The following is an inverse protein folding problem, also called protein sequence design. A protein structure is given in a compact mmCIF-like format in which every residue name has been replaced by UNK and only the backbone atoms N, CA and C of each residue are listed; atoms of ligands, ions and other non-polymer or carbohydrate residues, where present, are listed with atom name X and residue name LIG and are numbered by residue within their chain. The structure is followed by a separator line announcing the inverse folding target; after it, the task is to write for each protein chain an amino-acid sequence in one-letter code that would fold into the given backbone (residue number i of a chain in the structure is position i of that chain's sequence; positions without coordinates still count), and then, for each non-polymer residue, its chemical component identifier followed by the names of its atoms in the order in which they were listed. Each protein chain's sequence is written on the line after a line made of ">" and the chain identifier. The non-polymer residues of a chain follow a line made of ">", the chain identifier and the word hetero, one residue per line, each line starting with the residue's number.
data_IF_202612052241
#
_entry.id   IF_202612052241
#
_cell.length_a   1.000
_cell.length_b   1.000
_cell.length_c   1.000
_cell.angle_alpha   90.00
_cell.angle_beta   90.00
_cell.angle_gamma   90.00
#
_symmetry.space_group_name_H-M   'P 1'
#
loop_
_entity.id
_entity.type
_entity.pdbx_description
1 polymer ?
#
# COMPACT_ATOMS: atom_id res chain seq x y z
N UNK A 1 14.56 -7.77 4.07
CA UNK A 1 13.28 -7.36 3.82
C UNK A 1 12.69 -6.50 4.39
N UNK A 2 12.60 -5.03 3.85
CA UNK A 2 11.95 -4.08 4.40
C UNK A 2 10.91 -3.50 3.92
N UNK A 3 9.66 -2.77 4.54
CA UNK A 3 8.79 -2.26 4.14
C UNK A 3 9.24 -1.07 3.09
N UNK A 4 10.04 0.00 3.81
CA UNK A 4 10.76 1.08 2.58
C UNK A 4 12.48 0.71 2.78
N UNK A 5 12.73 1.36 1.95
CA UNK A 5 14.39 1.26 1.78
C UNK A 5 15.50 1.88 2.79
N UNK A 6 14.47 3.23 3.83
CA UNK A 6 14.66 3.84 4.81
C UNK A 6 15.26 3.06 5.92
N UNK A 7 15.19 1.77 6.40
CA UNK A 7 15.09 1.10 7.14
C UNK A 7 16.09 0.47 7.34
N UNK A 8 16.90 0.04 5.87
CA UNK A 8 18.15 -0.60 5.35
C UNK A 8 19.06 0.36 6.42
N UNK A 9 19.00 1.76 6.02
CA UNK A 9 19.95 2.37 6.39
C UNK A 9 20.13 2.53 8.03
N UNK A 10 19.11 2.05 8.60
CA UNK A 10 19.70 2.37 10.10
C UNK A 10 20.08 0.97 10.56
N UNK A 11 19.85 0.10 10.23
CA UNK A 11 19.80 -1.15 10.37
C UNK A 11 21.34 -1.31 10.17
N UNK A 12 21.82 -0.71 8.81
CA UNK A 12 22.87 -0.66 9.03
C UNK A 12 24.12 -0.48 9.46
N UNK A 13 23.44 1.09 9.74
CA UNK A 13 24.52 2.02 10.89
C UNK A 13 24.41 1.03 12.17
N UNK A 14 23.47 0.52 13.00
CA UNK A 14 23.35 -0.20 14.15
C UNK A 14 24.51 -1.30 13.69
N UNK A 15 24.48 -2.23 12.90
CA UNK A 15 24.91 -3.46 12.44
C UNK A 15 26.86 -2.39 12.74
N UNK A 16 26.84 -1.91 11.87
CA UNK A 16 28.62 -1.19 11.86
C UNK A 16 28.88 -0.78 13.16
N UNK A 17 27.92 -0.52 14.09
CA UNK A 17 28.28 0.27 15.41
C UNK A 17 28.87 -0.95 16.23
N UNK A 18 27.62 -2.12 15.93
CA UNK A 18 28.10 -3.30 17.37
C UNK A 18 28.97 -3.86 16.48
N UNK A 19 29.47 -4.17 15.24
CA UNK A 19 30.28 -4.89 14.62
C UNK A 19 32.00 -4.72 15.56
N UNK A 20 32.38 -5.33 15.92
CA UNK A 20 34.31 -5.62 16.74
C UNK A 20 35.30 -5.41 15.69
N UNK A 21 34.94 -5.60 14.17
CA UNK A 21 35.60 -5.17 12.98
C UNK A 21 34.91 -5.51 12.13
N UNK A 22 35.64 -5.21 11.04
CA UNK A 22 35.25 -5.82 9.46
C UNK A 22 33.93 -6.77 8.87
N UNK A 23 32.83 -6.44 9.06
CA UNK A 23 31.93 -8.07 8.80
C UNK A 23 31.09 -7.31 7.25
N UNK A 24 30.85 -8.67 6.77
CA UNK A 24 30.08 -8.66 5.05
C UNK A 24 28.83 -7.60 5.73
N UNK A 25 27.98 -6.88 4.93
CA UNK A 25 26.81 -6.11 4.80
C UNK A 25 25.72 -7.11 4.57
N UNK A 26 24.67 -7.68 5.21
CA UNK A 26 23.27 -7.99 5.07
C UNK A 26 23.60 -7.67 3.27
N UNK A 27 22.57 -8.34 2.71
CA UNK A 27 21.76 -7.58 1.46
C UNK A 27 20.37 -7.31 1.66
N UNK A 28 20.44 -5.83 1.94
CA UNK A 28 19.20 -4.85 2.02
C UNK A 28 18.41 -4.97 0.50
N UNK A 29 16.85 -5.46 0.92
CA UNK A 29 15.76 -5.27 -0.07
C UNK A 29 14.35 -4.88 0.65
N UNK A 30 13.79 -4.23 -0.58
CA UNK A 30 12.19 -3.76 -0.21
C UNK A 30 11.55 -5.23 -0.90
N UNK A 31 10.07 -4.77 -0.38
CA UNK A 31 9.54 -5.88 -0.81
C UNK A 31 8.83 -5.45 -1.87
N UNK A 32 9.27 -4.63 -2.66
CA UNK A 32 8.51 -4.12 -3.66
C UNK A 32 9.49 -4.18 -4.42
N UNK A 33 11.06 -4.20 -4.14
CA UNK A 33 12.33 -4.78 -5.08
C UNK A 33 12.04 -6.50 -5.20
N UNK A 34 11.52 -6.87 -4.21
CA UNK A 34 11.97 -8.29 -3.73
C UNK A 34 10.95 -8.85 -5.09
N UNK A 35 9.43 -8.29 -5.21
CA UNK A 35 8.67 -8.86 -6.20
C UNK A 35 9.31 -8.71 -7.61
N UNK A 36 10.14 -7.74 -7.47
CA UNK A 36 10.64 -6.95 -9.03
C UNK A 36 11.72 -7.93 -9.59
N UNK A 37 12.21 -8.39 -8.89
CA UNK A 37 13.45 -9.44 -9.19
C UNK A 37 13.36 -10.55 -9.46
N UNK A 38 11.76 -10.79 -9.11
CA UNK A 38 11.04 -12.22 -9.18
C UNK A 38 10.24 -12.31 -10.28
N UNK A 39 10.17 -10.84 -10.96
CA UNK A 39 9.20 -11.30 -12.17
C UNK A 39 10.26 -10.81 -13.53
N UNK A 40 9.85 -11.59 -14.91
CA UNK A 40 10.13 -11.42 -16.09
C UNK A 40 9.42 -10.19 -16.96
N UNK A 41 8.26 -9.56 -16.45
CA UNK A 41 7.47 -8.42 -16.73
C UNK A 41 8.10 -6.98 -16.10
N UNK A 42 7.83 -6.05 -16.79
CA UNK A 42 8.08 -4.99 -16.05
C UNK A 42 7.34 -4.27 -16.11
N UNK A 43 6.94 -3.21 -14.54
CA UNK A 43 6.04 -2.55 -14.50
C UNK A 43 6.46 -1.47 -15.42
N UNK A 44 4.71 -0.84 -16.01
CA UNK A 44 4.38 -0.04 -16.79
C UNK A 44 4.40 1.15 -15.87
N UNK A 45 4.79 2.41 -17.33
CA UNK A 45 4.47 3.90 -16.69
C UNK A 45 3.01 4.19 -16.49
N UNK A 46 3.09 4.75 -15.38
CA UNK A 46 1.55 4.85 -15.11
C UNK A 46 0.13 6.11 -16.32
N UNK A 47 1.13 6.44 -17.21
CA UNK A 47 0.34 7.18 -18.07
C UNK A 47 0.03 6.20 -19.10
N UNK A 48 1.27 5.16 -19.76
CA UNK A 48 0.67 4.11 -20.42
C UNK A 48 -0.27 3.14 -20.13
N UNK A 49 -0.20 2.86 -18.81
CA UNK A 49 -1.18 1.87 -17.95
C UNK A 49 -2.69 2.50 -18.37
N UNK A 50 -2.75 3.37 -18.22
CA UNK A 50 -4.32 4.57 -18.26
C UNK A 50 -4.85 3.92 -19.56
N UNK A 51 -3.51 4.53 -20.26
CA UNK A 51 -3.64 4.68 -22.55
C UNK A 51 -4.28 3.05 -22.88
N UNK A 52 -3.79 2.08 -21.98
CA UNK A 52 -3.94 0.22 -22.14
C UNK A 52 -5.32 -0.10 -21.77
N UNK A 53 -5.43 0.71 -20.66
CA UNK A 53 -6.65 0.47 -20.30
C UNK A 53 -7.88 1.09 -20.86
N UNK A 54 -7.71 2.44 -21.03
CA UNK A 54 -8.36 2.77 -21.84
C UNK A 54 -8.98 1.97 -23.20
N UNK A 55 -7.63 1.57 -24.13
CA UNK A 55 -8.13 0.67 -25.14
C UNK A 55 -9.03 -0.83 -24.78
N UNK A 56 -8.43 -1.03 -23.70
CA UNK A 56 -9.21 -2.27 -22.84
C UNK A 56 -10.79 -1.68 -22.88
N UNK A 57 -11.17 -0.77 -22.44
CA UNK A 57 -12.28 -0.30 -22.09
C UNK A 57 -12.88 -0.41 -23.44
N UNK A 58 -12.53 0.85 -24.36
CA UNK A 58 -13.08 0.88 -25.88
C UNK A 58 -13.28 -0.66 -26.36
N UNK A 59 -12.66 -1.66 -26.43
CA UNK A 59 -12.78 -2.87 -26.97
C UNK A 59 -13.71 -3.44 -26.49
N UNK A 60 -13.93 -3.60 -25.04
CA UNK A 60 -15.14 -4.68 -24.34
C UNK A 60 -16.13 -3.78 -24.43
N UNK A 61 -16.25 -2.07 -24.19
CA UNK A 61 -17.63 -1.26 -24.02
C UNK A 61 -18.38 -1.54 -25.55
N UNK A 62 -17.46 -1.68 -26.40
CA UNK A 62 -17.72 -0.68 -27.37
C UNK A 62 -18.34 0.86 -27.81
N UNK A 63 -17.78 1.55 -26.41
CA UNK A 63 -17.40 2.37 -26.55
C UNK A 63 -16.95 3.67 -27.25
N UNK A 64 -16.93 3.91 -28.33
CA UNK A 64 -16.16 4.77 -29.22
C UNK A 64 -15.98 5.96 -29.50
N UNK A 65 -17.09 6.47 -28.54
CA UNK A 65 -17.75 8.20 -27.89
C UNK A 65 -16.90 8.27 -26.75
N UNK A 66 -16.27 7.93 -25.46
CA UNK A 66 -15.44 8.03 -24.56
C UNK A 66 -14.48 8.59 -25.44
N UNK A 67 -13.63 9.58 -24.72
CA UNK A 67 -12.51 9.73 -25.22
C UNK A 67 -11.27 9.86 -23.89
N UNK A 68 -10.20 9.81 -24.31
CA UNK A 68 -8.71 9.16 -23.52
C UNK A 68 -8.64 10.37 -22.16
N UNK A 69 -8.96 11.67 -22.78
CA UNK A 69 -9.15 12.90 -21.60
C UNK A 69 -10.52 12.63 -20.26
N UNK A 70 -11.46 12.45 -20.96
CA UNK A 70 -12.48 12.17 -19.81
C UNK A 70 -12.32 10.77 -19.09
N UNK A 71 -11.91 9.84 -20.09
CA UNK A 71 -11.66 8.12 -19.06
C UNK A 71 -10.76 8.67 -18.36
N UNK A 72 -9.51 9.89 -18.36
CA UNK A 72 -8.25 9.37 -17.51
C UNK A 72 -8.57 9.37 -15.69
N UNK A 73 -8.95 10.25 -15.05
CA UNK A 73 -9.37 10.44 -14.09
C UNK A 73 -9.83 9.03 -13.46
N UNK A 74 -11.09 8.54 -14.19
CA UNK A 74 -11.71 7.27 -13.79
C UNK A 74 -10.66 6.24 -13.87
N UNK A 75 -10.30 6.23 -15.16
CA UNK A 75 -9.06 5.48 -15.50
C UNK A 75 -8.03 4.91 -14.49
N UNK A 76 -7.34 5.86 -13.22
CA UNK A 76 -6.57 6.30 -12.60
C UNK A 76 -7.02 5.40 -11.68
N UNK A 77 -8.37 5.59 -11.19
CA UNK A 77 -9.26 4.76 -9.95
C UNK A 77 -9.17 3.33 -10.19
N UNK A 78 -9.73 3.05 -11.46
CA UNK A 78 -10.17 1.60 -11.65
C UNK A 78 -8.81 0.99 -12.02
N UNK A 79 -7.88 1.91 -12.49
CA UNK A 79 -6.24 1.26 -11.91
C UNK A 79 -6.18 1.15 -10.96
N UNK A 80 -6.18 1.71 -9.57
CA UNK A 80 -6.17 1.32 -8.57
C UNK A 80 -6.73 0.57 -8.19
N UNK A 81 -8.31 0.14 -8.22
CA UNK A 81 -9.06 -1.01 -7.65
C UNK A 81 -8.64 -2.00 -8.10
N UNK A 82 -8.12 -2.27 -9.72
CA UNK A 82 -7.56 -3.61 -9.97
C UNK A 82 -6.19 -3.64 -9.67
N UNK A 83 -5.28 -2.95 -9.26
CA UNK A 83 -4.25 -3.03 -8.21
C UNK A 83 -4.54 -3.17 -6.49
N UNK A 84 -5.30 -3.18 -6.30
CA UNK A 84 -5.62 -3.58 -4.75
C UNK A 84 -6.31 -5.04 -4.64
N UNK A 85 -7.45 -5.26 -5.87
CA UNK A 85 -8.30 -6.52 -6.44
C UNK A 85 -6.78 -7.99 -5.78
N UNK A 86 -5.49 -7.74 -6.79
CA UNK A 86 -4.59 -8.28 -6.90
C UNK A 86 -3.48 -8.41 -5.79
N UNK A 87 -3.64 -7.22 -5.04
CA UNK A 87 -2.61 -6.90 -3.83
C UNK A 87 -3.57 -8.00 -3.01
N UNK A 88 -4.78 -7.97 -2.52
CA UNK A 88 -5.68 -8.81 -1.93
C UNK A 88 -5.61 -9.95 -2.46
N UNK A 89 -5.66 -9.97 -3.58
CA UNK A 89 -5.87 -11.34 -4.52
C UNK A 89 -7.55 -12.13 -4.25
N UNK A 90 -8.37 -10.32 -4.01
CA UNK A 90 -9.56 -10.88 -4.39
C UNK A 90 -9.58 -11.79 -5.80
N UNK A 91 -11.20 -12.35 -5.91
CA UNK A 91 -11.66 -12.98 -6.69
C UNK A 91 -12.43 -11.68 -7.60
N UNK A 92 -11.22 -11.39 -8.65
CA UNK A 92 -12.44 -10.20 -9.29
C UNK A 92 -13.83 -10.35 -9.80
N UNK A 93 -14.05 -11.55 -10.37
CA UNK A 93 -15.63 -12.15 -10.80
C UNK A 93 -16.57 -11.96 -10.06
N UNK A 94 -16.20 -11.98 -8.57
CA UNK A 94 -16.82 -12.21 -7.07
C UNK A 94 -17.42 -10.53 -7.22
N UNK A 95 -16.15 -9.96 -7.56
CA UNK A 95 -16.13 -8.30 -6.71
C UNK A 95 -16.93 -7.65 -7.78
N UNK A 96 -16.48 -7.72 -9.07
CA UNK A 96 -17.46 -6.96 -9.66
C UNK A 96 -19.12 -7.74 -10.25
N UNK A 97 -19.08 -8.58 -9.58
CA UNK A 97 -20.62 -9.32 -9.61
C UNK A 97 -21.60 -8.90 -8.48
N UNK A 98 -20.72 -8.59 -7.76
CA UNK A 98 -21.74 -8.96 -6.12
C UNK A 98 -22.53 -7.19 -6.36
N UNK A 99 -22.24 -6.37 -7.17
CA UNK A 99 -23.13 -4.96 -7.43
C UNK A 99 -24.71 -5.16 -8.03
N UNK A 100 -25.25 -6.56 -7.50
CA UNK A 100 -27.18 -6.58 -7.53
C UNK A 100 -27.57 -6.07 -6.91
N UNK A 101 -27.04 -5.57 -5.94
CA UNK A 101 -28.03 -4.44 -4.90
C UNK A 101 -27.85 -3.11 -5.29
N UNK A 102 -28.99 -2.74 -5.79
CA UNK A 102 -29.02 -1.14 -6.45
C UNK A 102 -29.24 -0.01 -5.08
N UNK A 103 -29.88 -0.92 -4.21
CA UNK A 103 -29.40 -0.06 -2.91
C UNK A 103 -27.72 0.54 -2.24
N UNK A 104 -26.52 -0.50 -2.67
CA UNK A 104 -25.44 -0.22 -2.09
C UNK A 104 -24.85 0.88 -3.46
N UNK A 105 -25.20 1.46 -4.52
CA UNK A 105 -25.18 2.46 -5.33
C UNK A 105 -24.97 3.73 -4.87
N UNK A 106 -26.24 3.70 -3.81
CA UNK A 106 -26.75 5.71 -3.54
C UNK A 106 -25.91 5.17 -2.39
N UNK A 107 -25.15 4.27 -1.67
CA UNK A 107 -24.15 4.92 -1.00
C UNK A 107 -22.11 4.92 -1.47
N UNK A 108 -22.16 6.11 -1.62
CA UNK A 108 -20.79 6.36 -2.69
C UNK A 108 -19.84 7.00 -0.90
N UNK A 109 -20.19 6.80 0.39
CA UNK A 109 -19.91 7.58 1.45
C UNK A 109 -18.14 6.88 1.92
N UNK A 110 -17.87 5.97 1.30
CA UNK A 110 -16.36 5.66 1.20
C UNK A 110 -15.47 6.23 0.02
N UNK A 111 -15.97 6.92 -0.35
CA UNK A 111 -15.15 7.83 -1.82
C UNK A 111 -15.22 9.31 -1.10
N UNK A 112 -13.78 9.62 -1.28
CA UNK A 112 -13.24 10.84 -0.79
C UNK A 112 -13.47 12.09 -1.56
N UNK A 113 -14.41 13.23 -1.84
CA UNK A 113 -15.06 14.30 -2.62
C UNK A 113 -14.25 14.48 -3.95
N UNK A 114 -12.95 14.24 -3.63
CA UNK A 114 -11.91 14.17 -5.05
C UNK A 114 -12.39 13.09 -5.83
N UNK A 115 -12.64 11.96 -5.70
CA UNK A 115 -13.20 10.80 -5.98
C UNK A 115 -14.34 10.91 -6.77
N UNK A 116 -15.28 11.02 -5.98
CA UNK A 116 -16.73 11.79 -6.07
C UNK A 116 -16.51 12.23 -7.33
N UNK A 117 -15.97 13.66 -7.22
CA UNK A 117 -16.13 15.13 -8.12
C UNK A 117 -15.51 14.27 -10.17
N UNK A 118 -14.57 13.25 -9.53
CA UNK A 118 -13.92 12.42 -10.81
C UNK A 118 -15.03 11.34 -11.22
N UNK A 119 -15.93 10.77 -10.36
CA UNK A 119 -16.88 9.71 -11.03
C UNK A 119 -17.97 10.85 -11.26
N UNK A 120 -18.31 11.55 -10.70
CA UNK A 120 -19.53 12.73 -11.54
C UNK A 120 -19.39 13.40 -12.39
N UNK A 121 -17.92 13.71 -12.70
CA UNK A 121 -17.36 14.59 -13.65
C UNK A 121 -17.22 13.17 -15.18
N UNK A 122 -17.09 12.25 -15.03
CA UNK A 122 -17.27 10.83 -15.37
C UNK A 122 -18.52 10.69 -16.44
N UNK A 123 -19.36 10.74 -15.42
CA UNK A 123 -21.19 10.56 -15.06
C UNK A 123 -21.80 11.53 -16.06
N UNK A 124 -20.91 12.83 -15.67
CA UNK A 124 -21.94 13.77 -16.39
C UNK A 124 -22.24 14.19 -17.70
N UNK A 125 -20.64 13.36 -18.44
CA UNK A 125 -20.75 13.28 -20.13
C UNK A 125 -22.03 12.71 -20.86
N UNK A 126 -22.73 12.01 -19.95
CA UNK A 126 -23.85 10.51 -20.21
C UNK A 126 -25.23 11.22 -19.77
N UNK A 127 -25.57 12.27 -20.52
CA UNK A 127 -27.24 12.59 -20.05
C UNK A 127 -27.57 13.56 -18.49
N UNK A 128 -28.55 14.32 -18.50
CA UNK A 128 -28.94 15.58 -17.80
C UNK A 128 -29.92 14.13 -17.11
N UNK A 129 -30.27 12.97 -17.26
CA UNK A 129 -30.96 11.91 -16.85
C UNK A 129 -30.90 11.13 -15.59
N UNK A 130 -30.72 10.96 -14.59
CA UNK A 130 -29.97 10.67 -12.98
C UNK A 130 -30.77 8.91 -13.51
N UNK A 131 -31.34 8.67 -14.18
CA UNK A 131 -31.74 7.48 -14.45
C UNK A 131 -31.61 6.34 -15.86
N UNK A 132 -31.02 7.13 -16.28
CA UNK A 132 -29.78 6.82 -17.33
C UNK A 132 -28.49 6.60 -16.83
N UNK A 133 -28.42 7.43 -16.18
CA UNK A 133 -26.72 7.34 -15.66
C UNK A 133 -26.34 6.22 -14.92
N UNK A 134 -27.45 6.26 -14.12
CA UNK A 134 -27.75 4.64 -13.51
C UNK A 134 -27.58 3.41 -14.08
N UNK A 135 -28.60 3.29 -15.26
CA UNK A 135 -28.35 2.03 -15.98
C UNK A 135 -26.68 1.74 -16.43
N UNK A 136 -26.46 3.15 -17.32
CA UNK A 136 -25.03 2.65 -17.66
C UNK A 136 -24.11 1.97 -16.82
N UNK A 137 -24.13 2.83 -15.58
CA UNK A 137 -23.24 2.51 -14.70
C UNK A 137 -23.51 1.17 -14.23
N UNK A 138 -24.52 0.27 -14.36
CA UNK A 138 -24.43 -0.91 -13.59
C UNK A 138 -24.13 -2.06 -15.01
N UNK A 139 -24.16 -0.93 -16.64
CA UNK A 139 -23.98 -1.95 -17.51
C UNK A 139 -22.39 -2.22 -17.92
N UNK A 140 -21.58 -0.81 -17.19
CA UNK A 140 -20.56 -0.58 -17.06
C UNK A 140 -19.98 -1.43 -15.99
N UNK A 141 -20.71 -1.66 -14.92
CA UNK A 141 -20.04 -2.58 -13.94
C UNK A 141 -20.26 -3.84 -14.34
N UNK A 142 -21.17 -4.48 -15.39
CA UNK A 142 -21.20 -5.55 -15.45
C UNK A 142 -19.87 -6.36 -16.52
N UNK A 143 -19.38 -5.18 -17.33
CA UNK A 143 -17.76 -5.11 -18.08
C UNK A 143 -16.72 -5.15 -17.59
N UNK A 144 -16.80 -5.03 -16.13
CA UNK A 144 -15.46 -4.58 -15.51
C UNK A 144 -14.35 -5.49 -15.58
N UNK A 145 -15.27 -6.86 -15.38
CA UNK A 145 -13.71 -8.35 -14.85
C UNK A 145 -13.46 -8.64 -16.36
N UNK A 146 -14.31 -8.10 -17.77
CA UNK A 146 -14.28 -8.29 -18.64
C UNK A 146 -12.79 -7.57 -19.63
N UNK A 147 -13.58 -6.14 -18.80
CA UNK A 147 -11.92 -4.78 -19.01
C UNK A 147 -11.00 -5.55 -18.04
N UNK A 148 -10.86 -5.81 -17.13
CA UNK A 148 -10.05 -6.46 -16.26
C UNK A 148 -8.92 -7.68 -16.75
N UNK A 149 -9.48 -8.26 -17.49
CA UNK A 149 -9.02 -9.75 -18.19
C UNK A 149 -8.30 -8.88 -19.00
N UNK A 150 -9.18 -8.28 -19.92
CA UNK A 150 -8.45 -7.85 -21.05
C UNK A 150 -7.17 -6.94 -21.36
N UNK A 151 -7.41 -5.96 -20.07
CA UNK A 151 -6.47 -5.14 -19.66
C UNK A 151 -4.96 -5.86 -19.21
N UNK A 152 -4.87 -6.67 -18.54
CA UNK A 152 -3.88 -7.64 -18.16
C UNK A 152 -3.30 -8.30 -19.08
N UNK A 153 -4.36 -8.80 -20.10
CA UNK A 153 -3.47 -9.91 -21.38
C UNK A 153 -2.85 -8.64 -21.89
N UNK A 154 -3.37 -7.64 -22.29
CA UNK A 154 -2.91 -6.54 -22.91
C UNK A 154 -1.22 -6.06 -22.48
N UNK A 155 -1.48 -5.88 -21.56
CA UNK A 155 -0.23 -5.99 -20.65
C UNK A 155 1.01 -7.09 -20.66
N UNK A 156 0.52 -8.34 -20.46
CA UNK A 156 1.22 -9.26 -20.31
C UNK A 156 2.12 -10.02 -22.14
N UNK A 157 0.87 -9.15 -23.53
CA UNK A 157 1.64 -9.59 -24.31
C UNK A 157 2.72 -8.55 -24.79
N UNK A 158 2.73 -7.47 -24.23
CA UNK A 158 3.69 -6.12 -24.05
C UNK A 158 4.93 -6.81 -22.86
N UNK A 159 5.02 -7.63 -22.08
CA UNK A 159 5.87 -7.46 -21.15
C UNK A 159 5.75 -6.91 -19.91
N UNK A 160 4.46 -6.46 -19.95
CA UNK A 160 4.17 -4.81 -19.11
C UNK A 160 3.05 -6.07 -17.73
N UNK A 161 3.48 -4.71 -16.75
CA UNK A 161 2.18 -5.26 -15.80
C UNK A 161 2.26 -4.17 -15.03
N UNK A 162 1.15 -4.13 -14.00
CA UNK A 162 1.40 -2.79 -12.70
C UNK A 162 1.76 -3.91 -11.65
N UNK A 163 2.03 -3.25 -10.52
CA UNK A 163 2.72 -3.75 -9.12
C UNK A 163 1.70 -4.85 -8.84
N UNK A 164 0.66 -4.45 -8.28
CA UNK A 164 -0.81 -5.59 -7.37
C UNK A 164 -0.47 -7.07 -8.41
N UNK A 165 -0.65 -6.38 -10.00
CA UNK A 165 -0.41 -7.85 -10.65
C UNK A 165 0.63 -8.49 -10.90
N UNK A 166 1.72 -7.69 -10.61
CA UNK A 166 3.17 -8.27 -10.75
C UNK A 166 3.51 -9.64 -9.66
N UNK A 167 2.85 -8.76 -8.28
CA UNK A 167 2.97 -9.88 -7.03
C UNK A 167 2.22 -10.71 -6.46
N UNK A 168 0.84 -10.86 -7.57
CA UNK A 168 -0.02 -11.70 -7.66
C UNK A 168 0.87 -13.01 -8.32
N UNK A 169 0.91 -12.56 -9.39
CA UNK A 169 1.41 -13.34 -10.62
C UNK A 169 2.99 -14.66 -10.17
N UNK A 170 3.50 -13.62 -9.05
CA UNK A 170 4.53 -13.82 -7.94
C UNK A 170 4.38 -15.25 -7.27
N UNK A 171 3.31 -14.77 -6.30
CA UNK A 171 2.89 -16.17 -5.41
C UNK A 171 1.94 -16.79 -6.12
N UNK A 172 1.38 -16.56 -6.82
CA UNK A 172 0.45 -17.66 -7.16
C UNK A 172 1.17 -18.77 -8.29
N UNK A 173 2.63 -18.57 -8.28
CA UNK A 173 3.83 -19.81 -8.58
C UNK A 173 3.89 -20.77 -7.77
N UNK A 174 4.10 -22.18 -8.22
CA UNK A 174 4.02 -23.32 -7.30
C UNK A 174 5.40 -23.17 -6.29
N UNK A 175 6.59 -22.46 -7.10
CA UNK A 175 7.72 -22.03 -6.11
C UNK A 175 8.34 -20.87 -6.84
N UNK A 176 8.86 -20.32 -5.81
CA UNK A 176 9.59 -19.16 -5.81
C UNK A 176 10.89 -19.19 -5.88
N UNK A 177 11.96 -18.90 -7.04
CA UNK A 177 13.43 -19.48 -7.12
C UNK A 177 13.95 -18.38 -6.44
N UNK A 178 14.54 -18.46 -5.22
CA UNK A 178 15.08 -17.35 -4.20
C UNK A 178 16.67 -17.53 -4.66
N UNK A 179 17.60 -16.32 -4.50
CA UNK A 179 18.81 -15.98 -4.56
C UNK A 179 19.67 -16.55 -3.44
N UNK A 180 18.70 -16.19 -2.06
CA UNK A 180 19.32 -16.06 -0.94
C UNK A 180 18.78 -17.53 -0.41
N UNK A 181 19.26 -18.39 0.75
CA UNK A 181 19.06 -19.74 1.75
C UNK A 181 18.23 -18.84 2.89
N UNK A 182 18.39 -17.61 3.24
CA UNK A 182 17.41 -17.02 4.21
C UNK A 182 17.43 -15.79 4.38
N UNK A 183 15.92 -15.42 4.46
CA UNK A 183 15.25 -13.83 4.28
C UNK A 183 14.89 -13.65 5.65
N UNK A 184 14.93 -12.54 6.29
CA UNK A 184 14.36 -12.06 7.44
C UNK A 184 14.07 -10.49 7.04
N UNK A 185 12.71 -11.08 7.93
CA UNK A 185 11.12 -9.66 7.40
C UNK A 185 11.14 -8.76 8.57
N UNK A 186 11.84 -7.51 8.44
CA UNK A 186 11.54 -6.65 9.69
C UNK A 186 11.03 -5.24 9.10
N UNK A 187 10.04 -5.11 10.38
CA UNK A 187 9.61 -3.65 10.22
C UNK A 187 8.26 -3.40 9.38
N UNK A 188 7.38 -4.42 9.61
CA UNK A 188 6.34 -4.85 9.12
C UNK A 188 5.14 -4.22 10.13
N UNK A 189 4.16 -4.05 9.55
CA UNK A 189 2.82 -3.62 10.06
C UNK A 189 1.50 -4.41 9.72
N UNK A 190 0.75 -3.27 8.43
CA UNK A 190 -0.27 -3.88 7.76
C UNK A 190 0.54 -4.67 6.68
N UNK A 191 -0.45 -6.25 6.78
CA UNK A 191 0.44 -6.88 5.34
C UNK A 191 -1.03 -6.99 4.19
N UNK A 192 -0.34 -6.60 3.02
CA UNK A 192 -1.44 -7.22 2.07
C UNK A 192 -1.50 -8.95 1.80
N UNK A 193 -2.67 -9.52 1.35
CA UNK A 193 -2.59 -10.86 1.23
C UNK A 193 -1.47 -11.39 0.63
N UNK A 194 -1.00 -11.12 -0.64
CA UNK A 194 0.19 -11.24 -1.54
C UNK A 194 1.42 -11.08 -0.47
N UNK A 195 1.71 -10.42 0.49
CA UNK A 195 2.97 -10.58 1.15
C UNK A 195 2.84 -11.93 2.27
N UNK A 196 1.46 -11.58 3.01
CA UNK A 196 0.79 -13.14 3.55
C UNK A 196 1.62 -14.59 3.33
N UNK A 197 0.81 -14.44 1.87
CA UNK A 197 1.39 -15.94 1.22
C UNK A 197 2.59 -15.80 0.87
N UNK A 198 3.37 -15.11 0.67
CA UNK A 198 4.84 -15.02 0.69
C UNK A 198 5.86 -15.26 1.47
N UNK A 199 4.64 -14.48 3.18
CA UNK A 199 5.87 -15.09 4.31
C UNK A 199 5.22 -16.50 4.92
N UNK A 200 3.81 -16.71 4.62
CA UNK A 200 3.83 -18.31 4.52
C UNK A 200 4.26 -19.58 3.61
N UNK A 201 4.65 -18.92 2.55
CA UNK A 201 5.58 -19.64 1.83
C UNK A 201 6.86 -19.79 2.32
N UNK A 202 7.27 -18.78 2.56
CA UNK A 202 8.89 -18.97 3.30
C UNK A 202 9.10 -19.38 4.81
N UNK A 203 8.00 -19.07 5.42
CA UNK A 203 8.23 -19.56 6.73
C UNK A 203 8.04 -21.39 6.84
N UNK A 204 7.06 -22.38 5.78
CA UNK A 204 7.21 -22.98 5.47
C UNK A 204 8.50 -24.02 4.83
N UNK A 205 9.00 -23.56 3.94
CA UNK A 205 10.19 -23.79 3.46
C UNK A 205 11.36 -23.65 4.74
N UNK A 206 11.05 -22.81 5.87
CA UNK A 206 12.36 -22.63 6.69
C UNK A 206 13.45 -21.79 6.14
N UNK A 207 12.78 -20.77 5.43
CA UNK A 207 13.70 -19.82 4.98
C UNK A 207 13.51 -18.24 5.49
N UNK A 208 12.46 -18.32 6.40
CA UNK A 208 12.30 -16.83 6.59
C UNK A 208 12.10 -16.58 8.39
N UNK A 209 12.99 -15.16 8.81
CA UNK A 209 12.73 -15.59 10.16
C UNK A 209 11.91 -13.85 10.22
N UNK A 210 11.33 -13.55 11.03
CA UNK A 210 10.18 -12.15 11.75
C UNK A 210 10.58 -11.25 12.83
N UNK A 211 10.92 -9.84 12.18
CA UNK A 211 11.07 -9.42 13.06
C UNK A 211 9.79 -8.27 13.67
N UNK A 212 9.29 -8.23 14.65
CA UNK A 212 7.76 -7.04 14.78
C UNK A 212 8.26 -6.47 15.67
N UNK A 213 8.19 -5.11 15.26
CA UNK A 213 8.01 -3.60 16.22
C UNK A 213 7.04 -3.56 17.11
N UNK A 214 6.96 -3.73 18.01
CA UNK A 214 5.71 -3.11 18.49
C UNK A 214 6.06 -2.57 20.15
N UNK A 215 5.21 -2.20 20.92
CA UNK A 215 4.71 -1.72 22.11
C UNK A 215 3.56 -2.55 23.15
N UNK A 216 4.28 -2.87 24.12
CA UNK A 216 3.07 -3.89 24.52
C UNK A 216 1.16 -2.79 24.96
N UNK A 217 1.61 -1.59 25.49
CA UNK A 217 0.68 -0.69 25.45
C UNK A 217 -0.57 -1.55 24.24
N UNK A 218 0.02 -1.28 23.02
CA UNK A 218 -0.88 -1.14 22.00
C UNK A 218 -1.17 -3.05 21.87
N UNK A 219 -0.58 -3.66 22.46
CA UNK A 219 -1.26 -5.15 22.50
C UNK A 219 -2.36 -5.45 22.81
N UNK A 220 -3.02 -4.92 23.76
CA UNK A 220 -4.29 -4.90 24.76
C UNK A 220 -5.45 -5.32 23.75
N UNK A 221 -6.64 -6.05 23.61
CA UNK A 221 -7.35 -6.24 22.76
C UNK A 221 -8.11 -4.94 22.64
N UNK A 222 -8.41 -4.08 23.52
CA UNK A 222 -9.09 -3.09 23.68
C UNK A 222 -8.66 -1.72 22.62
N UNK A 223 -7.56 -2.00 22.15
CA UNK A 223 -6.62 -1.11 21.48
C UNK A 223 -6.60 -1.33 19.94
N UNK A 224 -6.87 -0.71 19.02
CA UNK A 224 -7.27 -0.92 17.58
C UNK A 224 -5.69 -1.02 16.80
N UNK A 225 -4.56 0.26 17.41
CA UNK A 225 -3.30 -0.02 16.65
C UNK A 225 -2.56 -1.32 16.63
N UNK A 226 -3.14 -2.01 17.49
CA UNK A 226 -2.04 -3.15 17.42
C UNK A 226 -2.94 -4.60 16.94
N UNK A 227 -4.11 -4.56 16.18
CA UNK A 227 -5.03 -5.00 15.35
C UNK A 227 -4.29 -5.91 14.38
N UNK A 228 -3.53 -5.64 13.65
CA UNK A 228 -2.66 -6.36 12.81
C UNK A 228 -1.57 -6.96 13.23
N UNK A 229 -0.54 -6.28 14.14
CA UNK A 229 0.26 -7.15 15.03
C UNK A 229 -0.02 -8.25 15.91
N UNK A 230 -1.14 -7.97 16.23
CA UNK A 230 -1.82 -9.48 17.17
C UNK A 230 -1.69 -10.36 16.54
N UNK A 231 -2.74 -10.48 14.91
CA UNK A 231 -2.96 -11.26 14.35
C UNK A 231 -1.04 -11.80 13.44
N UNK A 232 -0.61 -11.07 13.69
CA UNK A 232 0.27 -11.45 12.62
C UNK A 232 1.80 -12.45 13.73
N UNK A 233 1.76 -12.12 14.93
CA UNK A 233 3.08 -12.86 15.85
C UNK A 233 1.86 -14.31 15.95
N UNK A 234 0.88 -14.65 15.70
CA UNK A 234 0.20 -15.85 15.58
C UNK A 234 0.38 -16.58 14.67
N UNK A 235 0.97 -15.93 13.02
CA UNK A 235 1.31 -16.73 12.08
C UNK A 235 2.44 -16.64 11.22
N UNK A 236 3.20 -15.38 12.26
CA UNK A 236 4.52 -15.34 11.98
C UNK A 236 4.96 -14.87 12.89
N UNK A 237 5.82 -15.69 13.70
CA UNK A 237 6.21 -15.79 15.31
C UNK A 237 7.71 -14.47 15.21
N UNK A 238 7.52 -13.91 16.17
CA UNK A 238 8.66 -12.80 16.57
C UNK A 238 10.04 -13.65 16.71
N UNK A 239 10.98 -13.12 15.79
CA UNK A 239 12.29 -13.85 16.60
C UNK A 239 13.40 -13.18 17.79
N UNK A 240 12.88 -11.95 18.46
CA UNK A 240 13.00 -11.54 18.84
C UNK A 240 11.83 -11.77 20.30
N UNK A 241 13.44 -11.74 21.52
CA UNK A 241 12.59 -12.31 22.36
C UNK A 241 11.02 -11.38 23.20
N UNK A 242 10.28 -12.49 23.57
CA UNK A 242 8.66 -11.54 24.29
C UNK A 242 8.85 -10.50 25.37
N UNK A 243 9.56 -11.18 25.97
CA UNK A 243 9.90 -10.79 27.83
C UNK A 243 11.15 -9.73 27.70
N UNK A 244 11.16 -8.76 26.82
CA UNK A 244 12.41 -7.72 27.20
C UNK A 244 11.84 -6.38 27.73
N UNK A 245 10.92 -5.97 28.59
CA UNK A 245 10.83 -4.86 28.69
C UNK A 245 11.45 -3.35 28.46
N UNK A 246 12.66 -3.13 27.97
CA UNK A 246 13.75 -2.39 27.25
C UNK A 246 12.97 -2.49 26.00
N UNK A 247 12.81 -3.44 24.72
CA UNK A 247 12.11 -3.49 23.77
C UNK A 247 10.45 -3.07 23.57
N UNK A 248 9.85 -3.70 24.47
CA UNK A 248 8.24 -3.32 23.97
C UNK A 248 7.47 -2.83 25.20
N UNK A 249 8.10 -1.62 26.45
CA UNK A 249 7.74 -1.10 27.52
C UNK A 249 8.47 0.31 27.13
N UNK A 250 8.32 0.77 25.64
CA UNK A 250 8.95 2.44 25.84
C UNK A 250 7.90 3.57 25.91
N UNK A 251 6.17 3.16 25.31
CA UNK A 251 5.27 4.10 25.47
C UNK A 251 5.03 4.36 26.86
N UNK A 252 5.06 3.48 27.99
CA UNK A 252 4.70 4.18 29.50
C UNK A 252 5.65 4.73 30.15
N UNK A 253 7.25 4.91 29.46
CA UNK A 253 8.21 5.41 29.95
C UNK A 253 7.56 7.49 30.01
N UNK A 254 8.14 7.59 31.43
CA UNK A 254 7.76 9.35 31.15
C UNK A 254 7.96 10.02 30.14
N UNK A 255 7.41 11.05 29.44
CA UNK A 255 7.59 11.79 28.67
C UNK A 255 6.97 13.23 28.90
N UNK A 256 8.33 14.17 28.00
CA UNK A 256 8.02 15.87 27.97
C UNK A 256 6.63 15.91 27.04
N UNK A 257 5.61 16.31 27.25
CA UNK A 257 4.57 16.24 26.58
C UNK A 257 4.03 18.09 26.93
N UNK A 258 4.42 18.75 25.63
CA UNK A 258 3.79 20.23 25.69
C UNK A 258 2.24 20.39 24.13
N UNK A 259 1.49 20.80 24.66
CA UNK A 259 0.41 20.91 23.94
C UNK A 259 0.35 22.54 23.56
N UNK A 260 0.26 22.87 22.70
CA UNK A 260 -0.01 24.45 22.10
C UNK A 260 -0.84 24.37 21.50
N UNK A 261 -1.99 25.28 21.38
CA UNK A 261 -3.18 25.72 20.66
C UNK A 261 -2.41 26.68 19.80
N UNK A 262 -3.05 27.06 18.74
CA UNK A 262 -2.99 27.98 17.85
C UNK A 262 -3.79 28.31 16.76
N UNK A 263 -4.20 29.52 16.67
CA UNK A 263 -6.01 29.63 15.65
C UNK A 263 -5.88 29.38 14.25
N UNK A 264 -4.96 29.22 13.70
CA UNK A 264 -4.83 28.93 11.90
C UNK A 264 -3.41 27.88 12.43
N UNK A 265 -3.55 26.93 10.71
CA UNK A 265 -2.53 26.29 10.62
C UNK A 265 -1.44 27.08 10.28
N UNK A 266 -1.34 28.19 9.48
CA UNK A 266 -0.09 28.53 9.26
C UNK A 266 0.85 29.14 10.33
N UNK A 267 -0.43 29.56 11.58
CA UNK A 267 0.46 29.65 13.08
C UNK A 267 1.17 28.77 13.35
N UNK A 268 0.44 27.79 13.32
CA UNK A 268 1.01 26.08 13.52
C UNK A 268 2.28 25.86 13.18
N UNK A 269 2.24 26.24 11.57
CA UNK A 269 3.55 25.94 10.98
C UNK A 269 5.15 26.89 11.34
N UNK A 270 4.55 28.22 11.54
CA UNK A 270 5.37 29.28 11.55
C UNK A 270 5.95 28.37 13.42
N UNK A 271 5.02 28.32 14.27
CA UNK A 271 5.47 28.27 15.27
C UNK A 271 6.41 26.85 15.38
N UNK A 272 6.34 25.43 14.22
CA UNK A 272 7.40 24.62 14.29
C UNK A 272 9.04 25.16 14.12
N UNK A 273 8.98 26.36 13.47
CA UNK A 273 10.43 27.39 13.29
C UNK A 273 10.99 27.69 14.77
N UNK A 274 9.76 28.40 15.13
CA UNK A 274 10.67 28.47 16.38
C UNK A 274 10.77 27.59 17.65
N UNK A 275 10.37 26.78 17.30
CA UNK A 275 10.31 25.29 18.50
C UNK A 275 11.75 24.82 17.95
N UNK A 276 11.96 24.73 16.94
CA UNK A 276 13.06 24.14 16.20
C UNK A 276 14.72 25.06 16.57
N UNK A 277 14.10 26.18 16.73
CA UNK A 277 15.50 27.17 17.40
C UNK A 277 15.71 26.75 19.00
N UNK A 278 14.23 26.60 19.78
CA UNK A 278 14.62 26.93 20.72
C UNK A 278 15.51 25.44 21.21
N UNK A 279 16.02 25.42 22.21
CA UNK A 279 17.44 24.37 22.43
C UNK A 279 17.82 23.46 21.12
N UNK A 280 17.94 24.22 20.24
CA UNK A 280 18.85 23.89 18.76
C UNK A 280 18.42 22.92 18.35
N UNK A 281 17.31 22.25 18.22
CA UNK A 281 17.18 21.06 18.18
C UNK A 281 17.22 20.76 16.54
N UNK A 282 17.16 21.54 15.67
CA UNK A 282 17.95 21.63 14.60
C UNK A 282 19.14 21.32 14.16
N UNK A 283 19.81 21.26 15.03
CA UNK A 283 21.22 20.44 15.08
C UNK A 283 21.18 19.00 15.17
N UNK A 284 19.98 18.39 15.61
CA UNK A 284 19.95 17.13 15.41
C UNK A 284 18.53 16.44 14.64
N UNK A 285 18.75 16.34 14.27
CA UNK A 285 17.98 15.62 12.59
C UNK A 285 17.44 13.98 13.06
N UNK A 286 18.25 13.38 13.42
CA UNK A 286 18.11 12.46 13.84
C UNK A 286 17.22 12.18 15.16
N UNK A 287 17.23 12.83 15.44
CA UNK A 287 16.54 12.51 17.14
C UNK A 287 14.84 14.25 17.21
N UNK A 288 15.17 14.56 16.16
CA UNK A 288 13.77 15.24 16.11
C UNK A 288 13.19 15.05 14.48
N UNK A 289 11.80 14.94 14.37
CA UNK A 289 10.43 14.50 13.77
C UNK A 289 9.36 15.43 13.97
N UNK A 290 9.14 15.90 12.65
CA UNK A 290 8.00 16.94 12.87
C UNK A 290 6.86 16.00 11.50
N UNK A 291 5.78 15.53 12.13
CA UNK A 291 4.86 14.53 11.78
C UNK A 291 3.55 15.94 11.32
N UNK A 292 3.48 15.76 10.27
CA UNK A 292 1.94 16.49 9.57
C UNK A 292 0.89 15.82 9.32
N UNK A 293 0.03 16.22 9.76
CA UNK A 293 -1.50 15.25 9.80
C UNK A 293 -1.85 15.74 8.51
N UNK A 294 -1.75 16.90 7.72
CA UNK A 294 -1.94 17.62 6.64
C UNK A 294 -0.69 18.17 5.79
N UNK A 295 -0.56 17.16 4.67
CA UNK A 295 0.66 17.75 3.77
C UNK A 295 0.55 18.77 3.38
N UNK A 296 -0.55 19.48 2.98
CA UNK A 296 -0.93 20.80 2.49
C UNK A 296 -0.11 21.63 3.05
N UNK A 297 0.56 21.52 4.49
CA UNK A 297 1.04 22.43 5.24
C UNK A 297 2.42 22.65 5.38
N UNK A 298 3.07 21.50 4.18
CA UNK A 298 4.20 21.88 3.69
C UNK A 298 4.53 23.26 2.39
#
# INVERSE_FOLDING_TARGET
>A
VFPNKRAALFLNQALAQLADGPVWSPAYITISDFFRQHSELTIADPIKSICDLYKSYVEVTGNTKETLDHFYGWGQLLLADFDDIDKNMADAEKVFSNISNLKELDDISYLNEEQKAELRRFFANFDDNPEGIRERFITLWSKLNNIYNDFKQRLRNQKLTYEGMLYRDIVEKPQIKTQYEHYVFVGFNVLQKVEQVLFKQFLKEEKASFYWDYDRYYMKSTNEAGNYIRRWLDKFPNALPNDDDELYDNLSKKKNINIISAPTENLQARYISEWLRENERYKDGKRTAIVLCDEHLL
#
